data_IF_857341652131
#
_entry.id   IF_857341652131
#
_cell.length_a   1.000
_cell.length_b   1.000
_cell.length_c   1.000
_cell.angle_alpha   90.00
_cell.angle_beta   90.00
_cell.angle_gamma   90.00
#
_symmetry.space_group_name_H-M   'P 1'
#
loop_
_entity.id
_entity.type
_entity.pdbx_description
1 polymer ?
#
# COMPACT_ATOMS: atom_id res chain seq x y z
N UNK A 1 9.82 2.62 30.16
CA UNK A 1 9.77 3.14 28.29
C UNK A 1 8.57 4.37 28.24
N UNK A 2 8.95 5.27 27.84
CA UNK A 2 7.79 5.93 27.32
C UNK A 2 7.65 5.63 26.20
N UNK A 3 7.25 5.03 25.42
CA UNK A 3 7.23 5.40 23.75
C UNK A 3 6.99 6.42 23.20
N UNK A 4 7.33 7.02 22.20
CA UNK A 4 7.41 7.92 21.49
C UNK A 4 6.08 8.22 20.21
N UNK A 5 4.71 8.64 19.94
CA UNK A 5 3.93 8.57 19.61
C UNK A 5 4.19 8.62 18.04
N UNK A 6 5.68 9.35 17.93
CA UNK A 6 6.26 8.99 16.59
C UNK A 6 6.06 7.55 16.32
N UNK A 7 6.49 6.25 17.31
CA UNK A 7 6.33 4.97 16.81
C UNK A 7 4.80 4.40 16.42
N UNK A 8 3.74 5.13 16.22
CA UNK A 8 2.13 4.86 15.82
C UNK A 8 2.05 5.01 14.81
N UNK A 9 2.65 6.10 14.14
CA UNK A 9 2.71 6.97 12.99
C UNK A 9 3.69 6.12 11.87
N UNK A 10 4.35 5.33 12.20
CA UNK A 10 5.54 4.59 11.48
C UNK A 10 4.58 3.79 10.29
N UNK A 11 3.74 3.19 10.77
CA UNK A 11 3.20 2.04 9.31
C UNK A 11 2.05 3.28 8.68
N UNK A 12 1.51 3.87 9.10
CA UNK A 12 0.82 4.93 8.22
C UNK A 12 1.87 5.67 7.09
N UNK A 13 2.88 5.96 7.84
CA UNK A 13 3.70 6.94 6.77
C UNK A 13 4.40 5.98 5.89
N UNK A 14 5.05 4.49 6.24
CA UNK A 14 5.59 3.96 5.12
C UNK A 14 4.42 3.66 4.00
N UNK A 15 3.04 3.06 4.59
CA UNK A 15 2.13 2.75 3.97
C UNK A 15 1.31 4.12 2.51
N UNK A 16 1.60 5.33 2.93
CA UNK A 16 1.54 6.06 1.98
C UNK A 16 2.82 6.75 1.25
N UNK A 17 4.09 6.38 1.94
CA UNK A 17 4.89 6.55 0.80
C UNK A 17 5.48 5.36 0.18
N UNK A 18 4.86 4.53 0.18
CA UNK A 18 4.87 3.49 -1.21
C UNK A 18 3.88 3.38 -1.86
N UNK A 19 2.69 3.93 -1.50
CA UNK A 19 2.21 4.16 -2.19
C UNK A 19 1.89 5.24 -3.27
N UNK A 20 2.58 6.49 -3.16
CA UNK A 20 2.77 7.50 -3.92
C UNK A 20 3.92 6.95 -4.76
N UNK A 21 4.94 6.36 -4.23
CA UNK A 21 6.19 6.30 -5.09
C UNK A 21 5.60 5.25 -6.09
N UNK A 22 4.40 4.18 -5.70
CA UNK A 22 3.94 2.92 -6.94
C UNK A 22 3.07 4.16 -7.90
N UNK A 23 2.45 4.76 -7.62
CA UNK A 23 1.95 5.79 -8.00
C UNK A 23 2.31 6.27 -9.42
N UNK A 24 3.80 7.04 -8.99
CA UNK A 24 4.54 7.88 -9.23
C UNK A 24 5.46 6.85 -10.60
N UNK A 25 5.48 5.76 -10.65
CA UNK A 25 6.13 5.09 -11.06
C UNK A 25 5.48 4.20 -12.04
N UNK A 26 4.20 4.27 -11.77
CA UNK A 26 2.91 3.73 -12.72
C UNK A 26 2.78 5.34 -13.67
N UNK A 27 2.68 6.23 -13.15
CA UNK A 27 2.64 7.31 -13.94
C UNK A 27 3.99 7.94 -14.79
N UNK A 28 4.96 7.16 -15.19
CA UNK A 28 6.16 7.58 -15.68
C UNK A 28 5.27 6.91 -16.73
N UNK A 29 6.46 7.50 -18.25
CA UNK A 29 5.99 6.92 -19.79
C UNK A 29 6.60 5.45 -19.56
N UNK A 30 5.61 4.56 -20.14
CA UNK A 30 6.21 3.13 -20.65
C UNK A 30 7.91 2.89 -20.54
N UNK A 31 8.72 3.99 -21.32
CA UNK A 31 9.96 3.45 -22.20
C UNK A 31 10.84 4.36 -20.62
N UNK A 32 10.88 4.71 -19.40
CA UNK A 32 11.27 4.80 -18.72
C UNK A 32 10.93 3.85 -17.46
N UNK A 33 9.93 3.59 -17.59
CA UNK A 33 9.97 1.84 -16.53
C UNK A 33 10.50 1.25 -17.18
N UNK A 34 10.50 0.78 -18.52
CA UNK A 34 11.54 -0.02 -19.36
C UNK A 34 12.76 -0.24 -18.74
N UNK A 35 13.33 1.04 -19.12
CA UNK A 35 14.67 1.37 -18.64
C UNK A 35 14.87 1.52 -17.23
N UNK A 36 14.25 1.35 -16.51
CA UNK A 36 14.36 0.95 -14.92
C UNK A 36 15.39 0.29 -14.41
N UNK A 37 16.13 -0.14 -13.67
CA UNK A 37 17.17 -1.45 -13.38
C UNK A 37 16.17 -2.17 -12.56
N UNK A 38 15.43 -1.76 -11.55
CA UNK A 38 14.18 -1.65 -10.36
C UNK A 38 13.27 -3.05 -10.94
N UNK A 39 13.06 -4.26 -10.38
CA UNK A 39 12.07 -5.19 -10.23
C UNK A 39 11.02 -3.81 -9.63
N UNK A 40 10.27 -3.93 -10.60
CA UNK A 40 8.63 -3.41 -10.09
C UNK A 40 7.79 -4.32 -10.13
N UNK A 41 7.16 -4.76 -8.87
CA UNK A 41 5.96 -5.72 -8.98
C UNK A 41 4.97 -4.92 -8.35
N UNK A 42 4.17 -5.05 -8.68
CA UNK A 42 2.55 -4.76 -8.34
C UNK A 42 1.47 -6.24 -7.98
N UNK A 43 1.93 -6.59 -6.52
CA UNK A 43 0.88 -7.36 -6.30
C UNK A 43 1.47 -8.87 -7.30
N UNK A 44 0.36 -9.64 -8.15
CA UNK A 44 0.76 -10.65 -9.07
C UNK A 44 1.19 -9.97 -10.61
N UNK A 45 1.30 -8.93 -10.99
CA UNK A 45 1.90 -8.03 -11.75
C UNK A 45 3.41 -7.84 -12.22
N UNK A 46 4.26 -8.55 -13.08
CA UNK A 46 5.97 -8.27 -12.94
C UNK A 46 5.35 -6.97 -13.93
N UNK A 47 6.80 -6.35 -14.04
CA UNK A 47 7.44 -4.72 -15.02
C UNK A 47 7.21 -5.78 -16.36
N UNK A 48 7.30 -6.35 -16.73
CA UNK A 48 7.03 -7.27 -18.34
C UNK A 48 5.60 -7.11 -18.02
N UNK A 49 4.94 -7.87 -17.45
CA UNK A 49 2.93 -7.52 -17.85
C UNK A 49 2.65 -5.99 -17.26
N UNK A 50 3.44 -5.30 -17.07
CA UNK A 50 2.51 -4.10 -16.39
C UNK A 50 3.29 -2.78 -17.90
N UNK A 51 4.58 -3.47 -18.72
CA UNK A 51 4.34 -2.65 -19.87
C UNK A 51 3.76 -3.22 -20.99
N UNK A 52 3.47 -4.59 -21.12
CA UNK A 52 2.46 -5.04 -22.22
C UNK A 52 0.70 -4.20 -21.47
N UNK A 53 0.14 -3.79 -21.04
CA UNK A 53 -0.55 -3.04 -20.36
C UNK A 53 -1.11 -1.77 -21.42
N UNK A 54 -2.26 -0.82 -21.44
CA UNK A 54 -2.45 -0.28 -22.26
C UNK A 54 -2.55 1.17 -21.69
N UNK A 55 -2.66 1.89 -22.37
CA UNK A 55 -2.32 3.01 -21.17
C UNK A 55 -3.50 3.48 -20.45
N UNK A 56 -5.15 3.36 -21.07
CA UNK A 56 -5.98 3.19 -20.33
C UNK A 56 -6.22 2.09 -19.26
N UNK A 57 -5.09 1.17 -19.30
CA UNK A 57 -5.54 0.30 -17.70
C UNK A 57 -4.30 0.28 -16.99
N UNK A 58 -3.04 1.43 -17.77
CA UNK A 58 -2.31 1.61 -16.37
C UNK A 58 -2.62 2.54 -15.86
N UNK A 59 -3.71 3.41 -16.75
CA UNK A 59 -4.78 4.67 -15.48
C UNK A 59 -5.88 3.96 -14.77
N UNK A 60 -5.73 2.54 -15.11
CA UNK A 60 -7.11 2.21 -14.10
C UNK A 60 -6.89 1.29 -13.36
N UNK A 61 -4.93 0.72 -13.49
CA UNK A 61 -4.35 0.25 -12.39
C UNK A 61 -4.04 1.49 -11.31
N UNK A 62 -3.18 2.65 -12.00
CA UNK A 62 -3.08 3.50 -10.69
C UNK A 62 -3.89 3.66 -9.66
N UNK A 63 -5.42 3.77 -10.63
CA UNK A 63 -6.23 4.24 -9.52
C UNK A 63 -6.31 3.39 -8.53
N UNK A 64 -6.31 2.18 -8.92
CA UNK A 64 -6.80 1.15 -7.95
C UNK A 64 -5.47 1.05 -6.70
N UNK A 65 -4.30 1.21 -7.32
CA UNK A 65 -3.18 1.43 -6.60
C UNK A 65 -3.11 2.42 -5.29
N UNK A 66 -3.71 3.68 -5.95
CA UNK A 66 -4.02 4.20 -5.25
C UNK A 66 -4.86 4.72 -4.30
N UNK A 67 -5.97 3.99 -4.73
CA UNK A 67 -7.27 4.00 -3.68
C UNK A 67 -6.89 2.79 -2.57
N UNK A 68 -6.13 1.80 -2.82
CA UNK A 68 -5.66 0.86 -1.87
C UNK A 68 -4.90 1.81 -0.67
N UNK A 69 -3.91 1.87 -1.08
CA UNK A 69 -2.98 3.08 -0.33
C UNK A 69 -3.77 4.01 0.57
N UNK A 70 -4.74 4.81 -0.19
CA UNK A 70 -4.95 5.52 0.92
C UNK A 70 -6.54 4.92 1.56
N UNK A 71 -6.78 3.81 1.39
CA UNK A 71 -7.60 2.79 2.40
C UNK A 71 -6.92 2.35 3.44
N UNK A 72 -5.70 1.48 2.80
CA UNK A 72 -4.22 0.96 3.88
C UNK A 72 -4.47 2.16 4.66
N UNK A 73 -3.77 3.59 4.03
CA UNK A 73 -3.51 4.05 5.22
C UNK A 73 -4.39 5.26 5.95
N UNK A 74 -5.42 5.06 5.49
CA UNK A 74 -6.63 5.75 6.72
C UNK A 74 -7.35 4.18 7.70
N UNK A 75 -7.14 3.39 6.94
CA UNK A 75 -7.25 2.39 8.36
C UNK A 75 -6.37 2.16 9.46
N UNK A 76 -5.33 2.34 9.45
CA UNK A 76 -3.82 1.99 10.08
C UNK A 76 -3.78 3.16 10.50
N UNK A 77 -4.59 4.23 10.33
CA UNK A 77 -4.61 5.72 10.47
C UNK A 77 -5.27 5.95 11.95
N UNK A 78 -6.59 5.40 11.73
CA UNK A 78 -7.66 5.00 12.56
C UNK A 78 -7.35 4.62 13.89
N UNK A 79 -6.79 3.13 13.62
CA UNK A 79 -6.30 2.56 14.41
C UNK A 79 -4.81 2.58 15.61
N UNK A 80 -3.96 4.28 14.67
CA UNK A 80 -2.96 4.40 15.52
C UNK A 80 -3.79 5.15 16.73
N UNK A 81 -4.83 5.98 16.20
CA UNK A 81 -5.78 7.02 16.83
C UNK A 81 -6.38 6.39 18.08
N UNK A 82 -6.85 5.29 17.28
CA UNK A 82 -7.83 4.61 18.19
C UNK A 82 -6.62 4.30 19.66
N UNK A 83 -5.08 3.58 19.45
CA UNK A 83 -4.34 2.93 20.59
C UNK A 83 -3.78 3.92 21.14
N UNK A 84 -3.99 5.94 20.89
CA UNK A 84 -3.29 6.58 21.57
C UNK A 84 -4.23 6.82 22.49
N UNK A 85 -5.77 6.99 22.22
CA UNK A 85 -6.66 7.54 23.17
C UNK A 85 -6.97 6.77 23.90
N UNK A 86 -7.06 5.58 23.87
CA UNK A 86 -7.54 4.09 24.62
C UNK A 86 -6.66 3.30 25.85
N UNK A 87 -5.10 3.90 25.18
CA UNK A 87 -4.37 3.09 25.93
C UNK A 87 -3.02 4.00 26.34
N UNK A 88 -2.84 4.32 27.85
CA UNK A 88 -1.61 4.35 28.37
C UNK A 88 -0.26 3.62 27.66
N UNK A 89 0.57 4.48 27.49
CA UNK A 89 1.71 4.33 26.22
C UNK A 89 2.46 2.64 27.07
N UNK A 90 1.88 1.66 26.97
CA UNK A 90 2.23 0.45 26.69
C UNK A 90 2.90 -0.43 25.82
N UNK A 91 3.67 -1.08 26.00
CA UNK A 91 4.67 -1.43 25.10
C UNK A 91 3.61 -2.96 24.49
N UNK A 92 2.12 -3.11 24.85
CA UNK A 92 1.31 -4.29 25.29
C UNK A 92 0.36 -3.47 24.31
N UNK A 93 0.09 -1.89 24.48
CA UNK A 93 -0.69 -1.76 23.56
C UNK A 93 -0.68 -1.45 22.24
N UNK A 94 1.00 -1.02 22.33
CA UNK A 94 1.14 -1.22 20.89
C UNK A 94 1.50 -2.46 19.71
N UNK A 95 1.57 -3.25 20.51
CA UNK A 95 2.10 -4.78 20.25
C UNK A 95 0.61 -4.96 19.35
N UNK A 96 -0.47 -5.05 20.08
CA UNK A 96 -2.07 -5.11 20.00
C UNK A 96 -2.39 -4.38 18.61
N UNK A 97 -2.04 -3.14 18.82
CA UNK A 97 -2.84 -2.32 17.42
C UNK A 97 -1.24 -2.73 16.38
N UNK A 98 -0.47 -3.05 16.33
CA UNK A 98 0.20 -3.40 15.40
C UNK A 98 -0.32 -5.35 14.78
N UNK A 99 -0.61 -5.54 15.32
CA UNK A 99 -1.13 -7.08 15.24
C UNK A 99 -2.34 -6.41 14.41
N UNK A 100 -3.71 -6.12 15.26
CA UNK A 100 -4.60 -5.36 14.66
C UNK A 100 -4.46 -4.46 12.66
N UNK A 101 -3.36 -3.58 12.89
CA UNK A 101 -2.90 -3.19 11.93
C UNK A 101 -3.09 -4.02 10.77
N UNK A 102 -1.68 -5.39 10.53
CA UNK A 102 -1.24 -5.89 9.85
C UNK A 102 -2.53 -6.94 9.37
N UNK A 103 -3.33 -7.47 10.62
CA UNK A 103 -4.80 -8.25 9.94
C UNK A 103 -5.76 -7.64 9.39
N UNK A 104 -6.00 -6.08 9.76
CA UNK A 104 -6.95 -5.33 8.83
C UNK A 104 -6.39 -4.91 7.18
N UNK A 105 -5.21 -4.80 7.16
CA UNK A 105 -4.43 -4.87 5.79
C UNK A 105 -4.35 -5.94 4.96
N UNK A 106 -4.28 -6.89 5.78
CA UNK A 106 -4.49 -8.61 4.94
C UNK A 106 -6.08 -8.33 4.43
N UNK A 107 -6.84 -8.54 5.65
CA UNK A 107 -8.13 -8.44 5.06
C UNK A 107 -8.79 -7.45 3.79
N UNK A 108 -7.99 -5.93 4.29
CA UNK A 108 -8.41 -5.41 3.11
C UNK A 108 -7.79 -5.54 2.31
N UNK A 109 -6.49 -5.77 1.87
CA UNK A 109 -5.75 -6.18 0.68
C UNK A 109 -6.29 -7.20 -0.63
N UNK A 110 -6.87 -8.36 0.06
CA UNK A 110 -7.26 -9.53 -0.66
C UNK A 110 -8.06 -8.81 -1.61
N UNK A 111 -9.38 -7.75 -1.46
CA UNK A 111 -9.72 -7.21 -2.36
C UNK A 111 -9.18 -6.26 -3.79
N UNK A 112 -8.42 -5.62 -3.37
CA UNK A 112 -7.16 -5.21 -4.04
C UNK A 112 -6.48 -6.09 -5.13
N UNK A 113 -6.11 -6.92 -4.20
CA UNK A 113 -5.60 -8.12 -5.02
C UNK A 113 -6.07 -8.67 -6.12
N UNK A 114 -7.73 -8.93 -5.62
CA UNK A 114 -8.45 -9.78 -6.54
C UNK A 114 -8.44 -8.71 -8.09
N UNK A 115 -8.69 -7.48 -7.71
CA UNK A 115 -8.44 -6.25 -8.78
C UNK A 115 -7.49 -6.39 -9.48
N UNK A 116 -6.48 -6.36 -8.84
CA UNK A 116 -5.03 -6.26 -9.85
C UNK A 116 -4.50 -7.57 -10.67
N UNK A 117 -5.22 -8.77 -10.35
CA UNK A 117 -5.32 -9.77 -10.98
C UNK A 117 -6.19 -9.87 -12.13
N UNK A 118 -7.58 -9.10 -11.88
CA UNK A 118 -7.89 -9.10 -13.34
C UNK A 118 -7.08 -8.09 -14.52
N UNK A 119 -6.07 -7.68 -14.08
CA UNK A 119 -5.02 -7.19 -15.20
C UNK A 119 -4.12 -7.89 -15.67
N UNK A 120 -3.97 -9.23 -15.10
CA UNK A 120 -3.85 -10.11 -15.36
C UNK A 120 -4.15 -11.15 -16.79
N UNK A 121 -5.27 -10.93 -16.71
CA UNK A 121 -5.67 -12.00 -17.82
C UNK A 121 -6.48 -11.23 -19.28
N UNK A 122 -5.79 -10.21 -19.25
CA UNK A 122 -6.28 -8.85 -20.59
C UNK A 122 -4.76 -8.90 -21.33
N UNK A 123 -3.77 -9.30 -20.80
CA UNK A 123 -2.55 -9.53 -21.86
C UNK A 123 -1.93 -10.68 -22.10
#
# INVERSE_FOLDING_TARGET
MCVSIANYFIIPEAIITVGIVLVAILSMQKQKIADSKGDISIGSLNKAEILKLSQEEIKKLRKVVATAAGCLFLITLLIAFGAIFLCELSLVSIVTCLVLQVLLTVICGIPFMKRIKAFRHVS
#
